data_IF_779187120306
#
_entry.id   IF_779187120306
#
_cell.length_a   1.000
_cell.length_b   1.000
_cell.length_c   1.000
_cell.angle_alpha   90.00
_cell.angle_beta   90.00
_cell.angle_gamma   90.00
#
_symmetry.space_group_name_H-M   'P 1'
#
loop_
_entity.id
_entity.type
_entity.pdbx_description
1 polymer ?
#
# COMPACT_ATOMS: atom_id res chain seq x y z
N UNK A 1 -17.55 22.86 31.29
CA UNK A 1 -18.49 21.80 30.58
C UNK A 1 -17.55 21.12 29.64
N UNK A 2 -17.57 20.00 29.46
CA UNK A 2 -16.63 19.30 28.40
C UNK A 2 -16.78 19.44 26.71
N UNK A 3 -16.12 19.85 25.99
CA UNK A 3 -16.06 19.39 24.59
C UNK A 3 -16.62 18.22 24.34
N UNK A 4 -18.00 17.83 23.90
CA UNK A 4 -18.27 16.11 23.95
C UNK A 4 -17.45 16.09 21.88
N UNK A 5 -16.45 15.99 22.04
CA UNK A 5 -15.59 16.39 20.90
C UNK A 5 -15.87 14.69 20.47
N UNK A 6 -16.94 14.75 19.36
CA UNK A 6 -17.27 13.64 18.10
C UNK A 6 -16.18 12.96 18.09
N UNK A 7 -15.48 11.84 17.99
CA UNK A 7 -14.65 10.82 17.43
C UNK A 7 -14.98 10.35 15.97
N UNK A 8 -14.79 11.47 15.17
CA UNK A 8 -15.50 11.30 13.47
C UNK A 8 -13.51 10.37 13.04
N UNK A 9 -14.54 8.59 12.19
CA UNK A 9 -13.02 8.30 11.38
C UNK A 9 -13.14 9.09 10.21
N UNK A 10 -11.59 8.85 9.77
CA UNK A 10 -10.90 9.02 8.72
C UNK A 10 -11.89 9.12 7.29
N UNK A 11 -11.74 10.49 6.91
CA UNK A 11 -12.72 10.11 4.84
C UNK A 11 -12.00 8.58 4.65
N UNK A 12 -12.80 7.92 4.26
CA UNK A 12 -12.58 6.05 3.48
C UNK A 12 -13.40 6.18 2.02
N UNK A 13 -12.62 5.79 1.53
CA UNK A 13 -12.83 5.38 -0.12
C UNK A 13 -12.74 3.78 -0.41
N UNK A 14 -13.72 3.38 -1.13
CA UNK A 14 -14.07 1.93 -1.32
C UNK A 14 -14.02 1.50 -2.69
N UNK A 15 -13.16 0.95 -3.61
CA UNK A 15 -12.73 0.38 -4.67
C UNK A 15 -14.10 -0.55 -4.57
N UNK A 16 -15.40 -0.25 -5.66
CA UNK A 16 -16.87 -1.40 -5.39
C UNK A 16 -16.88 -2.44 -6.81
N UNK A 17 -17.62 -3.04 -6.99
CA UNK A 17 -18.08 -3.97 -7.74
C UNK A 17 -18.12 -3.47 -9.41
N UNK A 18 -17.82 -2.31 -9.65
CA UNK A 18 -17.43 -1.98 -10.92
C UNK A 18 -16.07 -1.42 -11.27
N UNK A 19 -14.99 -2.23 -10.84
CA UNK A 19 -13.49 -2.32 -11.22
C UNK A 19 -12.91 -0.70 -11.15
N UNK A 20 -11.67 -0.29 -9.94
CA UNK A 20 -11.27 0.95 -10.79
C UNK A 20 -11.87 1.88 -10.31
N UNK A 21 -11.10 2.84 -8.84
CA UNK A 21 -11.65 4.15 -8.86
C UNK A 21 -10.42 4.47 -8.79
N UNK A 22 -10.21 5.71 -10.06
CA UNK A 22 -9.30 6.80 -9.51
C UNK A 22 -10.00 8.10 -8.70
N UNK A 23 -9.42 7.85 -8.04
CA UNK A 23 -9.60 9.42 -6.79
C UNK A 23 -9.12 10.31 -7.30
N UNK A 24 -10.03 11.06 -8.18
CA UNK A 24 -9.43 12.51 -8.88
C UNK A 24 -9.23 13.65 -7.93
N UNK A 25 -9.91 13.91 -7.28
CA UNK A 25 -9.37 14.81 -5.67
C UNK A 25 -8.83 14.64 -4.67
N UNK A 26 -7.65 15.56 -4.57
CA UNK A 26 -6.56 15.58 -3.32
C UNK A 26 -7.47 14.94 -1.79
N UNK A 27 -6.98 14.02 -1.55
CA UNK A 27 -7.30 13.75 0.26
C UNK A 27 -6.32 13.62 0.67
N UNK A 28 -5.97 14.24 2.19
CA UNK A 28 -5.17 13.94 3.02
C UNK A 28 -6.05 12.86 4.20
N UNK A 29 -4.72 12.57 4.74
CA UNK A 29 -5.50 11.70 6.21
C UNK A 29 -6.42 10.86 5.42
N UNK A 30 -6.62 10.07 4.76
CA UNK A 30 -7.80 9.70 4.16
C UNK A 30 -7.39 8.29 4.23
N UNK A 31 -8.16 7.28 4.41
CA UNK A 31 -8.18 5.87 3.83
C UNK A 31 -8.73 5.25 2.40
N UNK A 32 -8.33 4.28 1.79
CA UNK A 32 -8.61 3.80 0.63
C UNK A 32 -8.30 2.32 0.84
N UNK A 33 -9.44 1.41 0.11
CA UNK A 33 -9.46 -0.25 0.67
C UNK A 33 -9.87 -0.59 -1.05
N UNK A 34 -8.94 -1.49 -1.83
CA UNK A 34 -9.45 -2.44 -2.60
C UNK A 34 -10.50 -3.42 -2.01
N UNK A 35 -11.48 -4.32 -2.89
CA UNK A 35 -12.07 -5.65 -2.46
C UNK A 35 -10.92 -7.06 -3.19
N UNK A 36 -12.11 -7.16 -3.54
CA UNK A 36 -11.73 -8.65 -4.45
C UNK A 36 -11.67 -8.72 -5.66
N UNK A 37 -11.38 -7.46 -6.30
CA UNK A 37 -11.73 -7.26 -7.79
C UNK A 37 -10.15 -6.62 -8.16
N UNK A 38 -9.38 -6.79 -9.02
CA UNK A 38 -8.25 -6.01 -9.88
C UNK A 38 -8.81 -4.39 -9.95
N UNK A 39 -8.28 -3.62 -9.28
CA UNK A 39 -8.52 -1.86 -9.02
C UNK A 39 -7.32 -1.15 -9.85
N UNK A 40 -7.58 -0.18 -10.20
CA UNK A 40 -6.97 0.68 -10.24
C UNK A 40 -7.00 1.73 -9.43
N UNK A 41 -5.82 2.33 -8.71
CA UNK A 41 -6.44 3.04 -7.26
C UNK A 41 -5.29 3.70 -7.40
N UNK A 42 -5.53 5.75 -7.80
CA UNK A 42 -4.85 6.81 -7.84
C UNK A 42 -5.14 7.42 -6.79
N UNK A 43 -4.30 7.96 -5.43
CA UNK A 43 -4.70 8.49 -4.15
C UNK A 43 -3.55 9.81 -4.67
N UNK A 44 -4.20 11.10 -4.77
CA UNK A 44 -3.66 12.16 -4.48
C UNK A 44 -3.53 13.08 -3.51
N UNK A 45 -2.46 13.35 -2.83
CA UNK A 45 -2.40 13.92 -1.47
C UNK A 45 -1.37 13.42 -0.56
N UNK A 46 -1.53 13.65 0.94
CA UNK A 46 -0.31 13.28 1.56
C UNK A 46 -0.99 12.75 2.75
N UNK A 47 -0.11 11.60 3.63
CA UNK A 47 -0.86 10.88 5.14
C UNK A 47 -2.13 10.04 4.29
N UNK A 48 -1.96 9.59 3.10
CA UNK A 48 -3.07 8.71 3.11
C UNK A 48 -2.90 7.54 3.27
N UNK A 49 -4.15 6.46 3.89
CA UNK A 49 -3.36 5.16 3.75
C UNK A 49 -3.98 4.31 2.93
N UNK A 50 -3.40 3.07 2.15
CA UNK A 50 -3.90 2.36 1.01
C UNK A 50 -3.97 0.99 1.73
N UNK A 51 -5.07 -0.41 1.24
CA UNK A 51 -5.53 -1.35 1.63
C UNK A 51 -5.82 -2.06 0.68
N UNK A 52 -4.27 -2.63 0.05
CA UNK A 52 -4.83 -3.34 -1.82
C UNK A 52 -5.47 -4.80 -1.44
N UNK A 53 -6.63 -4.93 -0.42
CA UNK A 53 -7.22 -6.04 -0.57
C UNK A 53 -6.90 -7.59 -1.40
N UNK A 54 -7.48 -8.23 -1.47
CA UNK A 54 -7.12 -9.61 -1.92
C UNK A 54 -6.77 -10.20 -3.47
N UNK A 55 -6.73 -8.68 -4.22
CA UNK A 55 -7.24 -8.85 -6.00
C UNK A 55 -5.49 -8.32 -6.47
N UNK A 56 -5.50 -8.41 -7.79
CA UNK A 56 -3.93 -7.83 -8.00
C UNK A 56 -4.52 -6.40 -8.53
N UNK A 57 -3.76 -5.15 -7.69
CA UNK A 57 -4.10 -4.07 -7.98
C UNK A 57 -3.04 -3.08 -8.50
N UNK A 58 -3.55 -1.73 -9.14
CA UNK A 58 -2.49 -1.40 -10.02
C UNK A 58 -2.78 -0.10 -8.82
N UNK A 59 -1.66 0.64 -8.31
CA UNK A 59 -1.70 1.38 -7.12
C UNK A 59 -0.45 2.53 -7.44
N UNK A 60 -1.32 3.98 -7.96
CA UNK A 60 -0.65 4.97 -8.20
C UNK A 60 -0.78 6.34 -7.09
N UNK A 61 0.56 6.33 -6.65
CA UNK A 61 0.69 7.55 -5.31
C UNK A 61 0.38 9.08 -5.74
N UNK A 62 0.41 9.77 -5.62
CA UNK A 62 0.49 11.26 -5.92
C UNK A 62 0.78 11.93 -4.99
N UNK A 63 1.80 11.78 -4.21
CA UNK A 63 1.97 12.93 -3.26
C UNK A 63 2.94 11.89 -2.30
N UNK A 64 2.89 12.24 -1.34
CA UNK A 64 4.31 11.70 0.22
C UNK A 64 3.38 11.41 1.65
N UNK A 65 4.19 10.33 2.19
CA UNK A 65 3.98 10.38 3.63
C UNK A 65 2.83 9.15 3.89
N UNK A 66 2.40 8.57 2.42
CA UNK A 66 1.45 7.55 2.08
C UNK A 66 1.70 6.40 3.05
N UNK A 67 1.05 5.62 3.43
CA UNK A 67 0.83 3.97 3.79
C UNK A 67 0.70 2.87 3.34
N UNK A 68 0.79 2.01 2.59
CA UNK A 68 0.46 0.96 1.95
C UNK A 68 0.66 0.09 2.45
N UNK A 69 -0.62 -0.85 2.99
CA UNK A 69 -0.56 -1.52 4.27
C UNK A 69 -1.48 -3.05 2.96
N UNK A 70 -0.55 -4.44 3.17
CA UNK A 70 -0.38 -5.55 2.26
C UNK A 70 -1.09 -6.46 3.79
N UNK A 71 -2.22 -7.54 3.47
CA UNK A 71 -2.34 -8.02 4.40
C UNK A 71 -3.23 -9.55 3.66
N UNK A 72 -2.62 -10.47 4.57
CA UNK A 72 -3.13 -11.90 4.26
C UNK A 72 -2.59 -12.23 2.85
N UNK A 73 -3.14 -12.83 2.03
CA UNK A 73 -2.98 -12.99 0.66
C UNK A 73 -3.45 -12.18 -0.35
N UNK A 74 -2.63 -10.64 -0.63
CA UNK A 74 -3.35 -9.41 -0.89
C UNK A 74 -3.25 -9.52 -2.67
N UNK A 75 -2.87 -11.07 -3.59
CA UNK A 75 -3.01 -10.72 -4.82
C UNK A 75 -1.32 -10.38 -5.07
N UNK A 76 -0.92 -9.79 -6.19
CA UNK A 76 0.27 -9.21 -7.10
C UNK A 76 -0.24 -8.02 -7.63
N UNK A 77 0.02 -6.84 -6.22
CA UNK A 77 0.16 -5.54 -6.83
C UNK A 77 1.33 -4.81 -7.39
N UNK A 78 1.32 -3.86 -7.90
CA UNK A 78 2.34 -2.67 -9.11
C UNK A 78 1.70 -1.76 -8.16
N UNK A 79 2.92 -1.05 -7.20
CA UNK A 79 2.90 0.45 -6.94
C UNK A 79 3.51 1.22 -7.86
N UNK A 80 3.24 2.41 -8.39
CA UNK A 80 3.71 3.40 -8.96
C UNK A 80 3.93 4.80 -7.93
N UNK A 81 5.15 5.58 -8.59
CA UNK A 81 5.43 7.18 -8.33
C UNK A 81 5.68 6.72 -6.34
N UNK A 82 6.07 5.27 -5.68
CA UNK A 82 6.18 5.56 -4.45
C UNK A 82 7.75 6.05 -3.89
N UNK A 83 7.65 7.34 -3.05
CA UNK A 83 8.50 7.98 -2.51
C UNK A 83 9.39 7.02 -1.05
N UNK A 84 10.84 7.84 -1.10
CA UNK A 84 11.47 7.33 0.24
C UNK A 84 10.56 7.55 1.27
N UNK A 85 9.72 8.56 1.12
CA UNK A 85 8.99 8.81 2.30
C UNK A 85 7.53 8.03 2.81
N UNK A 86 6.80 7.75 1.84
CA UNK A 86 6.07 6.59 2.02
C UNK A 86 6.47 5.62 2.79
N UNK A 87 5.23 4.34 3.44
CA UNK A 87 5.48 3.45 4.28
C UNK A 87 4.68 2.38 3.27
N UNK A 88 5.71 1.12 4.12
CA UNK A 88 5.09 -0.08 3.32
C UNK A 88 5.19 -1.55 4.75
N UNK A 89 3.67 -1.78 4.73
CA UNK A 89 3.44 -2.31 5.95
C UNK A 89 3.30 -3.70 5.69
N UNK A 90 3.62 -4.94 5.57
CA UNK A 90 3.33 -6.25 5.16
C UNK A 90 2.60 -7.00 6.61
N UNK A 91 1.20 -7.51 6.57
CA UNK A 91 1.13 -8.04 7.84
C UNK A 91 0.22 -9.45 7.69
N UNK A 92 0.08 -10.16 8.82
CA UNK A 92 -0.88 -11.39 9.25
C UNK A 92 -0.74 -12.29 7.75
N UNK A 93 0.59 -12.37 7.14
CA UNK A 93 0.43 -13.18 6.13
C UNK A 93 1.32 -14.20 6.89
N UNK A 94 0.95 -15.75 6.18
CA UNK A 94 1.41 -16.99 6.97
C UNK A 94 3.19 -17.11 6.15
N UNK A 95 3.53 -16.67 5.81
CA UNK A 95 4.68 -17.09 4.86
C UNK A 95 5.76 -15.90 5.76
N UNK A 96 5.25 -15.15 6.70
CA UNK A 96 6.07 -14.25 7.48
C UNK A 96 6.62 -14.90 9.08
N UNK A 97 7.59 -15.28 9.01
CA UNK A 97 7.82 -15.44 10.39
C UNK A 97 8.56 -14.60 11.14
N UNK A 98 8.40 -15.22 12.47
CA UNK A 98 9.21 -14.26 13.85
C UNK A 98 10.23 -13.30 13.89
N UNK A 99 10.05 -12.09 13.85
CA UNK A 99 11.21 -11.09 13.57
C UNK A 99 11.60 -11.36 11.96
N UNK A 100 10.77 -11.47 10.89
CA UNK A 100 10.87 -11.78 9.62
C UNK A 100 11.78 -9.98 9.30
N UNK A 101 12.36 -10.16 7.94
CA UNK A 101 12.98 -8.94 7.29
C UNK A 101 12.41 -8.89 5.85
N UNK A 102 11.72 -7.46 5.19
CA UNK A 102 11.56 -7.36 3.68
C UNK A 102 12.56 -7.80 2.60
N UNK A 103 13.72 -7.87 3.38
CA UNK A 103 14.78 -8.21 3.03
C UNK A 103 15.20 -9.83 2.35
N UNK A 104 14.28 -10.60 2.64
CA UNK A 104 14.30 -11.69 2.93
C UNK A 104 13.14 -12.29 1.51
N UNK A 105 12.30 -11.56 1.33
CA UNK A 105 11.33 -11.30 0.45
C UNK A 105 11.65 -10.54 -1.07
N UNK A 106 12.89 -9.58 -0.80
CA UNK A 106 13.14 -9.06 -2.01
C UNK A 106 13.66 -9.42 -3.10
N UNK A 107 13.23 -9.09 -4.18
CA UNK A 107 14.17 -9.34 -5.48
C UNK A 107 14.08 -8.52 -6.13
N UNK A 108 15.05 -7.99 -7.46
CA UNK A 108 14.54 -7.17 -8.28
C UNK A 108 14.37 -7.79 -9.77
N UNK A 109 13.47 -6.98 -10.87
CA UNK A 109 13.02 -7.06 -11.53
C UNK A 109 13.16 -6.05 -12.81
N UNK A 110 14.62 -5.75 -13.25
CA UNK A 110 14.78 -5.28 -13.89
C UNK A 110 15.20 -3.64 -13.24
N UNK A 111 14.55 -2.51 -13.48
CA UNK A 111 14.81 -1.27 -12.42
C UNK A 111 13.20 -1.13 -11.48
N UNK A 112 12.90 -2.38 -11.39
CA UNK A 112 12.05 -2.28 -9.91
C UNK A 112 12.37 -3.57 -8.97
N UNK A 113 12.09 -2.87 -7.97
CA UNK A 113 12.03 -3.91 -7.17
C UNK A 113 10.58 -4.96 -6.51
N UNK A 114 11.04 -6.25 -6.26
CA UNK A 114 9.40 -7.11 -6.25
C UNK A 114 9.77 -8.13 -4.88
N UNK A 115 8.62 -7.52 -3.83
CA UNK A 115 8.28 -8.37 -2.95
C UNK A 115 7.18 -9.37 -2.64
N UNK A 116 7.88 -10.33 -2.80
CA UNK A 116 7.31 -12.09 -2.95
C UNK A 116 7.06 -12.70 -1.19
N UNK A 117 5.35 -13.00 -0.93
CA UNK A 117 5.50 -13.34 0.37
C UNK A 117 4.42 -14.66 -0.08
N UNK A 118 5.03 -16.16 -0.45
CA UNK A 118 4.11 -16.91 -0.99
C UNK A 118 3.88 -16.39 -2.08
N UNK A 119 2.31 -16.70 -2.17
CA UNK A 119 1.48 -16.66 -3.52
C UNK A 119 1.00 -15.21 -3.71
N UNK A 120 1.76 -14.29 -2.96
CA UNK A 120 1.37 -12.65 -2.90
C UNK A 120 2.41 -11.80 -3.61
N UNK A 121 2.32 -11.04 -4.10
CA UNK A 121 4.05 -9.90 -4.43
C UNK A 121 3.19 -8.47 -4.56
N UNK A 122 3.84 -7.96 -4.52
CA UNK A 122 4.27 -6.49 -5.04
C UNK A 122 5.27 -5.82 -5.39
N UNK A 123 5.36 -5.52 -6.86
CA UNK A 123 5.98 -4.64 -7.43
C UNK A 123 6.26 -3.25 -6.90
N UNK A 124 7.27 -2.88 -6.97
CA UNK A 124 7.56 -1.32 -6.70
C UNK A 124 8.37 -0.98 -8.05
N UNK A 125 7.48 -0.11 -8.69
CA UNK A 125 7.94 0.56 -10.07
C UNK A 125 8.84 1.67 -9.68
N UNK A 126 10.18 1.24 -10.43
CA UNK A 126 11.28 2.34 -10.39
C UNK A 126 11.90 2.38 -8.78
N UNK A 127 11.63 1.58 -8.19
CA UNK A 127 12.72 1.75 -6.87
C UNK A 127 13.40 0.86 -6.35
N UNK A 128 14.67 1.80 -6.49
CA UNK A 128 15.87 0.66 -6.17
C UNK A 128 16.40 0.11 -4.80
N UNK A 129 17.37 -0.33 -4.03
CA UNK A 129 17.86 -0.33 -3.34
C UNK A 129 18.30 0.61 -2.34
N UNK A 130 18.63 2.39 -2.67
CA UNK A 130 18.99 3.27 -1.98
C UNK A 130 17.80 3.73 -1.72
N UNK A 131 16.68 3.82 -2.77
CA UNK A 131 15.40 4.30 -1.92
C UNK A 131 14.79 3.48 -1.13
N UNK A 132 14.69 2.19 -1.01
CA UNK A 132 14.24 0.68 -0.12
C UNK A 132 15.26 1.14 1.52
N UNK A 133 16.08 1.69 1.19
CA UNK A 133 16.81 2.13 2.49
C UNK A 133 16.71 3.13 3.29
N UNK A 134 15.95 3.89 2.59
CA UNK A 134 15.59 5.37 3.16
C UNK A 134 13.98 5.12 4.07
N UNK A 135 13.29 4.20 2.91
CA UNK A 135 11.53 4.31 3.32
C UNK A 135 11.89 3.21 4.75
N UNK A 136 10.41 3.47 5.44
CA UNK A 136 9.85 2.53 6.38
C UNK A 136 8.92 1.39 6.01
N UNK A 137 9.72 0.05 6.59
CA UNK A 137 9.23 -1.13 5.55
C UNK A 137 9.11 -2.23 6.86
N UNK A 138 7.62 -2.47 7.51
CA UNK A 138 7.40 -3.13 8.06
C UNK A 138 6.86 -4.84 7.85
N UNK A 139 7.48 -5.57 8.66
CA UNK A 139 6.97 -6.85 8.19
C UNK A 139 6.33 -7.73 9.64
N UNK A 140 5.66 -7.75 9.67
CA UNK A 140 4.63 -7.94 11.28
C UNK A 140 3.31 -9.59 11.18
#
# INVERSE_FOLDING_TARGET
>A
EGDSGSIAYAKSYYADTENSFTISTASNDSWFYSGANDSEISVNGNNNNVVSGYADDAIHLNGSENTLLFYGDFGHDTVYNLSASDSLIFMANQNIADNDSYLNHLSFEGDNALLTYGDSSVTLVGVNTDMLSQMHIAVA
#
